data_IF_808623367649
#
_entry.id   IF_808623367649
#
_cell.length_a   1.000
_cell.length_b   1.000
_cell.length_c   1.000
_cell.angle_alpha   90.00
_cell.angle_beta   90.00
_cell.angle_gamma   90.00
#
_symmetry.space_group_name_H-M   'P 1'
#
loop_
_entity.id
_entity.type
_entity.pdbx_description
1 polymer ?
#
# COMPACT_ATOMS: atom_id res chain seq x y z
N UNK A 1 0.75 24.30 40.23
CA UNK A 1 0.64 24.68 41.47
C UNK A 1 -0.03 25.46 42.19
N UNK A 2 -0.30 23.73 43.07
CA UNK A 2 -1.72 23.44 43.80
C UNK A 2 -1.30 24.40 45.06
N UNK A 3 -1.99 25.47 45.46
CA UNK A 3 -1.82 25.99 47.02
C UNK A 3 -3.10 25.26 47.31
N UNK A 4 -2.55 24.57 48.43
CA UNK A 4 -3.44 24.21 49.14
C UNK A 4 -4.23 24.82 49.74
N UNK A 5 -6.43 24.65 50.19
CA UNK A 5 -7.03 25.45 50.64
C UNK A 5 -6.40 25.89 51.82
N UNK A 6 -5.85 25.29 52.68
CA UNK A 6 -5.21 25.84 53.99
C UNK A 6 -4.03 26.90 53.44
N UNK A 7 -3.52 26.97 52.73
CA UNK A 7 -2.35 28.42 52.37
C UNK A 7 -3.26 29.13 52.15
N UNK A 8 -4.38 29.24 51.12
CA UNK A 8 -5.26 30.60 50.99
C UNK A 8 -6.29 30.69 51.99
N UNK A 9 -6.77 29.81 53.39
CA UNK A 9 -7.35 30.31 54.25
C UNK A 9 -6.20 31.41 55.25
N UNK A 10 -5.07 31.24 54.75
CA UNK A 10 -4.12 31.53 56.08
C UNK A 10 -4.19 32.36 55.65
N UNK A 11 -3.20 32.30 54.05
CA UNK A 11 -2.82 34.07 53.45
C UNK A 11 -4.18 34.65 53.79
N UNK A 12 -5.38 34.31 53.86
CA UNK A 12 -6.86 35.00 53.88
C UNK A 12 -6.67 36.00 55.47
N UNK A 13 -6.60 35.09 56.14
CA UNK A 13 -6.22 35.51 58.00
C UNK A 13 -5.48 36.30 57.95
N UNK A 14 -4.05 35.98 57.16
CA UNK A 14 -2.90 36.89 57.58
C UNK A 14 -3.62 38.26 57.05
N UNK A 15 -3.64 38.41 55.44
CA UNK A 15 -4.15 39.92 54.84
C UNK A 15 -5.11 40.75 56.15
N UNK A 16 -6.40 39.88 56.58
CA UNK A 16 -7.07 40.54 57.27
C UNK A 16 -6.54 40.96 59.20
N UNK A 17 -5.96 40.06 59.49
CA UNK A 17 -4.83 40.33 60.74
C UNK A 17 -4.16 42.21 60.81
N UNK A 18 -5.00 42.97 60.33
CA UNK A 18 -4.42 44.18 61.14
C UNK A 18 -4.22 44.48 62.37
N UNK A 19 -4.56 43.47 63.46
CA UNK A 19 -4.42 43.46 64.87
C UNK A 19 -3.18 43.15 65.55
N UNK A 20 -2.51 44.24 66.03
CA UNK A 20 -1.59 44.45 67.15
C UNK A 20 -1.67 44.15 68.31
N UNK A 21 -1.27 42.98 68.81
CA UNK A 21 -1.67 42.53 69.92
C UNK A 21 -0.41 43.17 70.75
N UNK A 22 0.59 43.52 70.73
CA UNK A 22 1.40 44.70 71.48
C UNK A 22 1.03 45.97 71.20
N UNK A 23 0.31 46.56 70.15
CA UNK A 23 -0.34 47.94 70.59
C UNK A 23 -1.16 47.54 72.12
N UNK A 24 -1.90 46.55 71.77
CA UNK A 24 -3.25 47.13 72.60
C UNK A 24 -2.57 46.47 73.35
N UNK A 25 -1.49 45.45 74.18
CA UNK A 25 -1.19 45.65 75.50
C UNK A 25 -0.58 46.66 76.17
N UNK A 26 0.27 47.33 74.76
CA UNK A 26 0.83 48.35 75.37
C UNK A 26 -0.40 49.55 75.43
N UNK A 27 -1.37 50.04 75.26
CA UNK A 27 -2.73 51.32 75.46
C UNK A 27 -3.13 50.68 76.57
N UNK A 28 -3.24 48.86 77.02
CA UNK A 28 -3.91 48.50 78.34
C UNK A 28 -2.97 49.02 79.21
N UNK A 29 -1.89 48.86 79.31
CA UNK A 29 -1.11 49.58 80.16
C UNK A 29 -0.36 51.05 81.10
N UNK A 30 -0.33 51.43 79.31
CA UNK A 30 0.02 52.88 79.32
C UNK A 30 -1.68 53.83 79.89
N UNK A 31 -2.94 53.77 79.05
CA UNK A 31 -3.97 54.22 79.65
C UNK A 31 -4.90 54.15 80.20
N UNK A 32 -5.29 52.68 80.94
CA UNK A 32 -5.98 52.37 82.10
C UNK A 32 -7.32 51.97 81.28
N UNK A 33 -7.56 52.43 79.93
CA UNK A 33 -8.72 52.37 79.26
C UNK A 33 -9.42 51.38 78.59
N UNK A 34 -9.31 50.06 79.51
CA UNK A 34 -9.79 48.27 79.19
C UNK A 34 -11.04 48.56 78.10
N UNK A 35 -12.42 49.43 78.70
CA UNK A 35 -13.57 49.53 77.95
C UNK A 35 -13.31 49.98 76.26
N UNK A 36 -11.99 50.98 75.98
CA UNK A 36 -11.79 50.69 74.68
C UNK A 36 -11.21 49.82 73.58
N UNK A 37 -10.00 48.86 74.52
CA UNK A 37 -9.79 48.01 74.02
C UNK A 37 -10.68 46.20 73.67
N UNK A 38 -11.94 46.51 75.02
CA UNK A 38 -12.84 45.94 74.85
C UNK A 38 -13.90 46.29 74.03
N UNK A 39 -14.34 47.28 73.35
CA UNK A 39 -14.54 47.26 72.19
C UNK A 39 -13.52 47.40 70.70
N UNK A 40 -12.64 47.56 70.99
CA UNK A 40 -11.80 47.32 70.06
C UNK A 40 -11.94 45.20 69.66
N UNK A 41 -11.44 45.00 70.50
CA UNK A 41 -11.42 43.42 70.58
C UNK A 41 -12.95 42.77 69.82
N UNK A 42 -14.05 43.64 70.38
CA UNK A 42 -15.36 43.31 70.01
C UNK A 42 -15.55 43.64 68.51
N UNK A 43 -15.32 44.40 68.13
CA UNK A 43 -14.91 45.00 66.80
C UNK A 43 -14.26 44.11 65.78
N UNK A 44 -12.98 43.71 66.14
CA UNK A 44 -12.33 43.01 65.45
C UNK A 44 -12.90 41.63 65.40
N UNK A 45 -13.59 40.61 66.33
CA UNK A 45 -14.34 39.75 66.65
C UNK A 45 -15.40 39.83 65.40
N UNK A 46 -16.13 40.93 65.54
CA UNK A 46 -17.28 41.13 64.97
C UNK A 46 -17.08 40.91 63.61
N UNK A 47 -15.68 41.90 62.86
CA UNK A 47 -14.99 41.75 61.37
C UNK A 47 -14.80 40.12 60.80
N UNK A 48 -13.86 39.80 61.64
CA UNK A 48 -13.30 38.17 61.52
C UNK A 48 -14.87 37.44 61.72
N UNK A 49 -15.60 37.25 62.21
CA UNK A 49 -16.90 36.81 61.90
C UNK A 49 -17.50 36.75 60.86
N UNK A 50 -17.77 37.81 60.29
CA UNK A 50 -18.07 38.14 59.55
C UNK A 50 -17.79 38.40 58.02
N UNK A 51 -16.48 38.09 57.92
CA UNK A 51 -15.44 37.69 57.02
C UNK A 51 -15.49 36.29 57.24
N UNK A 52 -15.68 35.33 58.02
CA UNK A 52 -15.68 33.80 58.12
C UNK A 52 -16.67 33.41 57.33
N UNK A 53 -17.92 34.40 57.54
CA UNK A 53 -19.92 34.03 57.48
C UNK A 53 -19.63 33.85 55.87
N UNK A 54 -18.89 35.54 55.54
CA UNK A 54 -18.71 35.52 54.16
C UNK A 54 -17.95 34.37 53.14
N UNK A 55 -16.31 34.49 53.65
CA UNK A 55 -16.16 33.34 52.89
C UNK A 55 -16.82 31.83 52.80
N UNK A 56 -17.73 31.11 53.80
CA UNK A 56 -18.60 29.62 54.30
C UNK A 56 -19.57 30.28 53.43
N UNK A 57 -20.55 31.31 53.52
CA UNK A 57 -21.45 31.13 52.14
C UNK A 57 -20.87 31.13 50.67
N UNK A 58 -19.88 32.01 50.44
CA UNK A 58 -19.33 32.06 49.01
C UNK A 58 -18.63 30.31 48.79
N UNK A 59 -18.07 29.66 49.43
CA UNK A 59 -17.56 29.05 49.07
C UNK A 59 -18.46 27.56 48.72
N UNK A 60 -19.79 27.62 49.97
CA UNK A 60 -20.95 26.39 50.08
C UNK A 60 -21.60 27.12 48.18
N UNK A 61 -21.99 28.44 48.09
CA UNK A 61 -22.12 28.86 46.73
C UNK A 61 -21.70 28.32 45.59
N UNK A 62 -20.24 28.38 45.98
CA UNK A 62 -19.35 27.54 44.49
C UNK A 62 -19.70 26.52 44.74
N UNK A 63 -19.74 25.64 45.57
CA UNK A 63 -20.05 23.88 45.75
C UNK A 63 -21.24 23.68 45.40
N UNK A 64 -21.92 24.13 45.65
CA UNK A 64 -23.51 24.10 44.79
C UNK A 64 -23.40 24.06 43.48
N UNK A 65 -22.81 25.28 42.80
CA UNK A 65 -22.94 25.45 41.53
C UNK A 65 -21.76 24.44 40.94
N UNK A 66 -20.62 24.02 41.17
CA UNK A 66 -20.43 22.94 40.63
C UNK A 66 -20.82 21.55 40.94
N UNK A 67 -21.19 21.06 41.55
CA UNK A 67 -22.33 20.11 41.68
C UNK A 67 -23.51 19.93 40.90
N UNK A 68 -24.00 20.90 40.72
CA UNK A 68 -24.91 21.16 39.37
C UNK A 68 -24.70 20.68 37.87
N UNK A 69 -23.17 21.77 38.06
CA UNK A 69 -22.70 21.58 36.66
C UNK A 69 -22.08 20.37 36.63
N UNK A 70 -21.45 19.72 37.56
CA UNK A 70 -21.01 18.13 37.54
C UNK A 70 -22.07 17.63 36.68
N UNK A 71 -23.58 17.91 37.41
CA UNK A 71 -24.26 16.43 37.23
C UNK A 71 -25.52 17.11 35.75
N UNK A 72 -24.79 18.44 35.49
CA UNK A 72 -25.71 18.27 33.84
C UNK A 72 -24.82 17.67 33.24
N UNK A 73 -23.02 17.43 33.33
CA UNK A 73 -22.53 17.44 32.33
C UNK A 73 -22.25 15.66 32.10
N UNK A 74 -22.57 14.72 33.59
CA UNK A 74 -22.66 13.20 33.76
C UNK A 74 -23.80 12.92 32.70
N UNK A 75 -25.10 14.27 32.80
CA UNK A 75 -26.21 13.36 31.64
C UNK A 75 -26.18 13.95 30.27
N UNK A 76 -25.38 14.48 30.35
CA UNK A 76 -24.89 14.73 28.27
C UNK A 76 -23.85 13.23 27.85
N UNK A 77 -22.86 13.42 29.29
CA UNK A 77 -22.14 12.13 28.81
C UNK A 77 -22.85 11.13 28.76
N UNK A 78 -23.77 10.59 29.36
CA UNK A 78 -24.69 9.26 29.08
C UNK A 78 -25.76 9.63 28.08
N UNK A 79 -26.20 10.79 27.59
CA UNK A 79 -26.51 10.89 26.37
C UNK A 79 -25.75 10.39 25.36
N UNK A 80 -24.46 11.09 25.13
CA UNK A 80 -23.56 10.76 24.16
C UNK A 80 -22.74 9.53 23.77
N UNK A 81 -23.31 8.64 24.99
CA UNK A 81 -22.30 7.27 25.17
C UNK A 81 -23.21 6.32 24.60
N UNK A 82 -24.64 6.29 23.99
CA UNK A 82 -24.99 5.69 22.96
C UNK A 82 -24.80 5.59 22.16
N UNK A 83 -24.94 6.81 21.27
CA UNK A 83 -24.54 6.98 19.89
C UNK A 83 -23.20 7.02 19.33
N UNK A 84 -22.43 7.03 20.76
CA UNK A 84 -21.17 6.79 20.15
C UNK A 84 -20.77 5.09 19.94
N UNK A 85 -21.90 4.40 20.72
CA UNK A 85 -21.03 3.08 20.67
C UNK A 85 -22.07 2.47 19.44
N UNK A 86 -22.97 2.84 19.34
CA UNK A 86 -24.18 2.50 17.55
C UNK A 86 -23.00 2.86 16.67
N UNK A 87 -22.59 3.80 16.81
CA UNK A 87 -21.57 4.59 15.54
C UNK A 87 -20.18 3.59 15.38
N UNK A 88 -19.86 3.08 16.53
CA UNK A 88 -18.21 2.34 16.67
C UNK A 88 -18.75 0.94 15.88
N UNK A 89 -20.12 0.84 16.85
CA UNK A 89 -20.42 -0.74 16.00
C UNK A 89 -20.60 -0.83 14.27
N UNK A 90 -21.58 0.43 13.82
CA UNK A 90 -22.00 0.41 12.65
C UNK A 90 -20.31 0.74 11.46
N UNK A 91 -19.35 1.66 12.10
CA UNK A 91 -18.19 1.97 11.27
C UNK A 91 -17.15 0.44 11.36
N UNK A 92 -17.32 -0.52 12.50
CA UNK A 92 -16.71 -1.72 12.41
C UNK A 92 -17.61 -2.54 11.21
N UNK A 93 -18.91 -2.83 11.12
CA UNK A 93 -19.78 -3.73 10.11
C UNK A 93 -19.31 -3.23 8.67
N UNK A 94 -19.25 -1.83 8.34
CA UNK A 94 -18.70 -1.40 7.23
C UNK A 94 -17.69 -1.49 6.75
N UNK A 95 -16.70 -1.67 8.06
CA UNK A 95 -15.08 -1.58 7.59
C UNK A 95 -15.00 -3.46 7.15
N UNK A 96 -15.98 -4.86 7.81
CA UNK A 96 -15.91 -5.99 7.78
C UNK A 96 -16.25 -6.09 5.96
N UNK A 97 -17.86 -5.36 5.83
CA UNK A 97 -18.17 -5.42 4.74
C UNK A 97 -17.26 -4.82 3.50
N UNK A 98 -16.44 -3.60 3.31
CA UNK A 98 -15.54 -3.19 2.44
C UNK A 98 -13.93 -4.14 2.35
N UNK A 99 -14.46 -4.90 3.55
CA UNK A 99 -12.88 -5.90 3.62
C UNK A 99 -13.30 -7.25 2.39
N UNK A 100 -14.42 -7.44 2.56
CA UNK A 100 -15.23 -8.66 1.77
C UNK A 100 -15.02 -8.15 0.07
N UNK A 101 -16.12 -7.25 -0.38
CA UNK A 101 -15.59 -6.72 -0.97
C UNK A 101 -14.57 -6.54 -2.43
N UNK A 102 -13.41 -5.82 -1.25
CA UNK A 102 -11.56 -5.63 -1.92
C UNK A 102 -11.49 -7.04 -1.78
N UNK A 103 -11.88 -8.18 -1.13
CA UNK A 103 -11.44 -9.62 -1.42
C UNK A 103 -11.80 -10.38 -2.34
N UNK A 104 -12.75 -9.97 -2.76
CA UNK A 104 -13.72 -10.64 -4.16
C UNK A 104 -13.41 -9.83 -5.41
N UNK A 105 -13.27 -8.32 -5.25
CA UNK A 105 -12.27 -7.52 -6.57
C UNK A 105 -11.09 -8.38 -6.58
N UNK A 106 -10.03 -8.20 -5.54
CA UNK A 106 -8.71 -9.16 -5.73
C UNK A 106 -8.52 -10.36 -6.35
N UNK A 107 -10.10 -11.38 -6.00
CA UNK A 107 -9.90 -12.38 -6.71
C UNK A 107 -10.45 -12.69 -7.83
N UNK A 108 -11.30 -11.65 -8.56
CA UNK A 108 -11.36 -11.44 -9.78
C UNK A 108 -10.82 -11.07 -10.55
N UNK A 109 -9.70 -10.29 -9.92
CA UNK A 109 -8.40 -9.96 -10.86
C UNK A 109 -7.33 -10.70 -11.09
N UNK A 110 -6.94 -11.57 -9.93
CA UNK A 110 -6.11 -12.35 -9.78
C UNK A 110 -6.44 -13.84 -10.59
N UNK A 111 -7.77 -13.97 -10.97
CA UNK A 111 -8.24 -15.01 -11.96
C UNK A 111 -8.41 -14.37 -13.22
N UNK A 112 -8.26 -13.15 -13.45
CA UNK A 112 -8.56 -12.60 -14.76
C UNK A 112 -6.87 -12.58 -15.35
N UNK A 113 -6.11 -11.82 -14.33
CA UNK A 113 -4.47 -12.29 -14.31
C UNK A 113 -3.92 -13.83 -14.75
N UNK A 114 -4.28 -14.58 -14.08
CA UNK A 114 -3.77 -16.13 -15.21
C UNK A 114 -4.47 -16.56 -15.97
N UNK A 115 -5.81 -16.24 -16.17
CA UNK A 115 -6.55 -16.29 -17.40
C UNK A 115 -6.01 -16.03 -18.64
N UNK A 116 -5.39 -14.39 -18.38
CA UNK A 116 -4.27 -13.61 -19.64
C UNK A 116 -3.07 -14.13 -20.07
N UNK A 117 -2.18 -14.88 -18.99
CA UNK A 117 -0.88 -15.74 -19.06
C UNK A 117 -1.16 -16.38 -19.72
N UNK A 118 -2.32 -17.65 -19.34
CA UNK A 118 -2.46 -18.81 -20.29
C UNK A 118 -2.56 -18.40 -21.45
N UNK A 119 -3.74 -17.49 -21.97
CA UNK A 119 -4.24 -17.20 -23.12
C UNK A 119 -2.71 -16.86 -24.08
N UNK A 120 -1.56 -16.08 -23.71
CA UNK A 120 -1.35 -15.24 -23.94
C UNK A 120 0.40 -16.58 -24.01
N UNK A 121 0.24 -17.57 -23.52
CA UNK A 121 0.76 -18.39 -23.28
C UNK A 121 0.83 -19.44 -24.55
N UNK A 122 -0.80 -19.71 -24.74
CA UNK A 122 -1.45 -20.23 -25.76
C UNK A 122 -1.28 -19.74 -27.04
N UNK A 123 -1.23 -18.42 -27.77
CA UNK A 123 -1.46 -17.71 -28.23
C UNK A 123 0.46 -18.23 -29.12
N UNK A 124 1.61 -17.63 -27.85
CA UNK A 124 2.68 -17.93 -28.19
C UNK A 124 3.06 -19.13 -29.01
N UNK A 125 2.52 -20.17 -28.18
CA UNK A 125 2.38 -21.85 -28.84
C UNK A 125 2.22 -22.05 -30.38
N UNK A 126 0.89 -21.07 -30.73
CA UNK A 126 0.20 -21.62 -31.33
C UNK A 126 0.63 -20.72 -32.69
N UNK A 127 1.71 -19.71 -32.18
CA UNK A 127 2.27 -18.75 -33.54
C UNK A 127 3.52 -19.78 -33.78
N UNK A 128 4.31 -19.87 -32.77
CA UNK A 128 5.37 -21.37 -33.41
C UNK A 128 5.24 -22.34 -34.29
N UNK A 129 3.93 -23.70 -33.42
CA UNK A 129 3.39 -24.34 -34.07
C UNK A 129 2.78 -24.01 -35.21
N UNK A 130 2.21 -23.01 -36.20
CA UNK A 130 1.67 -22.58 -37.14
C UNK A 130 2.82 -22.11 -38.25
N UNK A 131 4.19 -21.60 -37.46
CA UNK A 131 5.05 -20.96 -38.92
C UNK A 131 5.86 -22.31 -38.66
N UNK A 132 5.88 -24.03 -37.74
CA UNK A 132 6.47 -25.18 -38.03
C UNK A 132 5.78 -25.92 -38.76
N UNK A 133 4.10 -25.72 -38.85
CA UNK A 133 3.28 -26.35 -39.74
C UNK A 133 3.99 -26.01 -41.03
N UNK A 134 3.90 -24.48 -41.38
CA UNK A 134 4.02 -24.06 -42.77
C UNK A 134 5.47 -24.20 -43.02
N UNK A 135 6.41 -24.30 -42.61
CA UNK A 135 7.63 -24.90 -43.04
C UNK A 135 7.66 -26.49 -43.28
N UNK A 136 7.46 -27.27 -42.58
CA UNK A 136 6.93 -28.27 -42.45
C UNK A 136 6.04 -28.38 -44.01
N UNK A 137 5.17 -27.90 -44.48
CA UNK A 137 4.10 -28.02 -45.67
C UNK A 137 5.07 -27.31 -47.02
N UNK A 138 6.19 -26.69 -46.68
CA UNK A 138 6.95 -26.11 -48.14
C UNK A 138 7.95 -27.33 -48.19
N UNK A 139 8.29 -27.91 -47.08
CA UNK A 139 9.41 -28.78 -47.59
C UNK A 139 8.96 -30.10 -48.15
N UNK A 140 7.50 -30.54 -48.13
CA UNK A 140 7.09 -31.59 -48.19
C UNK A 140 7.28 -31.97 -50.13
N UNK A 141 6.95 -31.46 -50.95
CA UNK A 141 7.46 -31.40 -51.97
C UNK A 141 7.34 -29.92 -52.85
N UNK A 142 8.59 -28.81 -52.39
CA UNK A 142 8.77 -27.95 -53.54
C UNK A 142 8.97 -28.09 -54.80
N UNK A 143 8.15 -27.06 -55.53
CA UNK A 143 7.83 -26.71 -57.12
C UNK A 143 8.66 -26.31 -56.87
N UNK A 144 9.30 -25.38 -56.99
CA UNK A 144 10.31 -24.17 -56.91
C UNK A 144 10.97 -23.56 -56.26
N UNK A 145 12.79 -23.46 -56.53
CA UNK A 145 13.51 -22.93 -55.92
C UNK A 145 12.56 -21.32 -54.85
N UNK A 146 12.24 -20.18 -55.09
CA UNK A 146 11.46 -19.83 -54.14
C UNK A 146 10.47 -19.88 -52.98
N UNK A 147 9.84 -21.50 -52.99
CA UNK A 147 9.69 -21.86 -52.29
C UNK A 147 9.83 -22.36 -51.08
N UNK A 148 11.58 -23.02 -51.29
CA UNK A 148 12.34 -23.33 -51.05
C UNK A 148 13.56 -22.13 -49.75
N UNK A 149 13.61 -20.63 -50.64
CA UNK A 149 13.85 -20.14 -50.44
C UNK A 149 12.83 -19.13 -48.89
N UNK A 150 11.60 -19.55 -49.25
CA UNK A 150 10.82 -18.92 -48.21
C UNK A 150 10.51 -19.83 -47.22
N UNK A 151 11.15 -21.36 -47.01
CA UNK A 151 11.07 -22.10 -46.65
C UNK A 151 12.56 -21.89 -45.52
N UNK A 152 13.53 -21.22 -45.72
CA UNK A 152 14.60 -20.68 -44.88
C UNK A 152 14.15 -19.58 -44.36
N UNK A 153 13.57 -18.54 -45.14
CA UNK A 153 13.11 -17.70 -44.14
C UNK A 153 12.36 -17.89 -43.02
N UNK A 154 11.35 -19.24 -43.45
CA UNK A 154 10.53 -19.25 -42.26
C UNK A 154 11.43 -20.08 -40.95
N UNK A 155 12.08 -21.16 -41.13
CA UNK A 155 13.31 -21.27 -40.53
C UNK A 155 14.00 -20.72 -39.25
N UNK A 156 14.94 -19.43 -40.28
CA UNK A 156 15.52 -18.71 -38.83
C UNK A 156 14.45 -18.12 -38.43
N UNK A 157 13.58 -17.57 -38.77
CA UNK A 157 12.04 -16.76 -38.03
C UNK A 157 11.91 -18.19 -37.35
N UNK A 158 11.62 -19.16 -37.22
CA UNK A 158 11.19 -20.71 -36.59
C UNK A 158 12.22 -20.35 -34.81
N UNK A 159 13.43 -20.12 -35.52
CA UNK A 159 14.74 -20.61 -34.37
C UNK A 159 14.61 -19.24 -33.69
N UNK A 160 14.29 -17.84 -34.15
CA UNK A 160 14.13 -16.70 -33.63
C UNK A 160 12.83 -16.72 -32.27
N UNK A 161 11.41 -17.30 -33.24
CA UNK A 161 10.69 -17.02 -32.05
C UNK A 161 10.89 -18.25 -30.65
N UNK A 162 11.13 -19.11 -30.96
CA UNK A 162 11.87 -20.50 -30.24
C UNK A 162 13.06 -19.62 -29.38
N UNK A 163 13.61 -18.83 -30.07
CA UNK A 163 14.66 -17.97 -28.70
C UNK A 163 14.36 -17.01 -28.36
N UNK A 164 12.96 -16.41 -28.74
CA UNK A 164 12.27 -15.40 -27.45
C UNK A 164 11.33 -15.82 -26.29
N UNK A 165 11.12 -17.01 -26.91
CA UNK A 165 10.18 -17.93 -25.80
C UNK A 165 10.27 -19.43 -25.63
N UNK A 166 11.42 -19.69 -25.43
CA UNK A 166 12.50 -20.42 -24.96
C UNK A 166 11.54 -21.19 -23.81
N UNK A 167 10.52 -21.17 -23.11
CA UNK A 167 10.04 -21.55 -22.27
C UNK A 167 8.63 -22.13 -22.91
N UNK A 168 8.06 -22.17 -24.03
CA UNK A 168 7.05 -22.63 -24.49
C UNK A 168 7.43 -23.96 -25.17
N UNK A 169 5.99 -25.00 -24.51
CA UNK A 169 6.10 -26.53 -24.50
C UNK A 169 6.56 -26.93 -25.93
N UNK A 170 6.10 -26.25 -27.02
CA UNK A 170 6.38 -26.89 -28.17
C UNK A 170 7.91 -26.25 -28.28
N UNK A 171 8.61 -25.76 -27.70
CA UNK A 171 9.45 -24.98 -28.46
C UNK A 171 10.87 -26.14 -28.09
N UNK A 172 10.83 -27.07 -27.42
CA UNK A 172 12.34 -27.93 -27.01
C UNK A 172 11.16 -29.06 -28.29
N UNK A 173 10.54 -29.76 -28.40
CA UNK A 173 10.62 -30.71 -29.34
C UNK A 173 10.55 -30.11 -31.08
N UNK A 174 9.96 -28.95 -31.65
CA UNK A 174 10.43 -28.23 -32.87
C UNK A 174 11.98 -28.20 -32.71
N UNK A 175 12.82 -27.68 -31.79
CA UNK A 175 14.11 -27.31 -32.20
C UNK A 175 15.23 -28.38 -32.22
N UNK A 176 14.86 -29.86 -31.87
CA UNK A 176 15.11 -30.76 -31.88
C UNK A 176 15.52 -31.12 -33.56
N UNK A 177 14.24 -30.75 -34.27
CA UNK A 177 13.81 -30.88 -35.57
C UNK A 177 14.84 -29.96 -36.59
N UNK A 178 15.35 -29.29 -35.87
CA UNK A 178 16.20 -28.09 -36.49
C UNK A 178 17.16 -28.77 -37.80
N UNK A 179 18.52 -29.55 -36.82
CA UNK A 179 19.47 -30.22 -37.96
C UNK A 179 18.60 -30.88 -38.88
N UNK A 180 17.29 -31.54 -39.00
CA UNK A 180 17.20 -32.75 -39.58
C UNK A 180 16.09 -31.96 -41.01
N UNK A 181 15.71 -30.60 -40.65
CA UNK A 181 14.74 -29.69 -41.59
C UNK A 181 15.87 -28.80 -42.17
N UNK A 182 17.23 -28.30 -41.41
CA UNK A 182 18.40 -27.89 -42.65
C UNK A 182 19.27 -28.97 -43.11
N UNK A 183 19.31 -30.18 -43.21
CA UNK A 183 19.41 -31.32 -44.22
C UNK A 183 18.77 -31.34 -44.97
N UNK A 184 17.49 -31.53 -44.80
CA UNK A 184 16.58 -31.73 -45.72
C UNK A 184 16.38 -30.11 -46.78
N UNK A 185 16.96 -28.99 -46.21
CA UNK A 185 16.54 -27.92 -47.33
C UNK A 185 18.02 -28.04 -48.14
N UNK A 186 19.07 -28.01 -47.21
CA UNK A 186 20.32 -28.28 -48.03
C UNK A 186 20.24 -29.43 -49.60
N UNK A 187 19.98 -30.55 -48.75
CA UNK A 187 19.93 -31.99 -50.00
C UNK A 187 18.43 -31.12 -51.24
N UNK A 188 17.64 -30.13 -51.01
CA UNK A 188 16.28 -29.47 -51.92
C UNK A 188 17.51 -28.38 -52.74
N UNK A 189 18.12 -27.77 -52.07
CA UNK A 189 18.91 -26.41 -52.92
C UNK A 189 20.41 -27.14 -53.82
N UNK A 190 20.65 -28.56 -53.19
CA UNK A 190 21.41 -28.87 -53.95
C UNK A 190 20.84 -29.52 -55.37
N UNK A 191 19.51 -30.28 -55.35
CA UNK A 191 19.24 -30.30 -56.41
C UNK A 191 18.72 -29.66 -57.54
N UNK A 192 18.01 -28.11 -57.01
CA UNK A 192 17.58 -27.37 -57.63
C UNK A 192 19.10 -26.75 -58.20
N UNK A 193 20.13 -26.40 -57.57
CA UNK A 193 21.26 -26.38 -57.74
C UNK A 193 22.02 -26.66 -59.29
N UNK A 194 21.70 -28.27 -59.05
CA UNK A 194 22.15 -29.26 -60.66
C UNK A 194 21.14 -29.05 -61.56
N UNK A 195 20.36 -29.01 -61.57
CA UNK A 195 18.72 -29.01 -62.05
C UNK A 195 19.13 -27.05 -62.97
N UNK A 196 19.34 -25.94 -61.91
CA UNK A 196 19.36 -24.79 -62.65
C UNK A 196 21.12 -24.43 -63.36
N UNK A 197 21.99 -25.11 -63.06
CA UNK A 197 23.31 -25.26 -63.63
C UNK A 197 23.31 -25.58 -64.71
N UNK A 198 22.67 -26.82 -64.92
CA UNK A 198 22.24 -27.42 -66.66
C UNK A 198 21.22 -26.67 -67.45
N UNK A 199 20.70 -26.49 -67.44
CA UNK A 199 20.17 -24.68 -67.93
C UNK A 199 20.27 -23.76 -68.01
N UNK A 200 21.24 -23.16 -67.43
CA UNK A 200 22.33 -22.10 -67.12
C UNK A 200 20.99 -20.53 -66.79
N UNK A 201 20.46 -21.06 -65.61
CA UNK A 201 19.84 -20.01 -64.93
C UNK A 201 19.71 -19.17 -63.83
N UNK A 202 20.44 -18.39 -64.34
CA UNK A 202 21.43 -17.15 -63.32
C UNK A 202 20.75 -17.07 -62.15
N UNK A 203 19.68 -16.34 -62.41
CA UNK A 203 18.72 -15.92 -61.44
C UNK A 203 18.37 -16.96 -60.05
N UNK A 204 18.09 -18.06 -60.75
CA UNK A 204 17.97 -19.20 -59.76
C UNK A 204 18.99 -19.61 -58.76
N UNK A 205 19.76 -19.86 -59.87
CA UNK A 205 21.77 -20.25 -59.12
C UNK A 205 21.06 -19.23 -58.11
N UNK A 206 21.19 -17.56 -57.88
CA UNK A 206 21.85 -16.85 -57.00
C UNK A 206 20.45 -16.53 -56.37
N UNK A 207 19.34 -17.19 -55.77
CA UNK A 207 18.09 -17.72 -54.89
C UNK A 207 19.27 -18.59 -54.02
N UNK A 208 19.70 -19.35 -54.79
CA UNK A 208 19.95 -21.03 -54.32
C UNK A 208 21.17 -20.36 -53.40
N UNK A 209 21.91 -19.32 -53.91
CA UNK A 209 23.04 -18.51 -52.75
C UNK A 209 22.92 -18.40 -51.59
N UNK A 210 21.80 -17.67 -51.87
CA UNK A 210 21.12 -16.85 -50.73
C UNK A 210 20.81 -17.27 -49.90
N UNK A 211 20.00 -19.00 -49.93
CA UNK A 211 19.58 -19.70 -48.65
C UNK A 211 20.95 -20.23 -48.38
N UNK A 212 21.69 -20.58 -48.41
CA UNK A 212 23.26 -21.00 -48.17
C UNK A 212 23.94 -20.28 -47.21
N UNK A 213 23.59 -18.73 -47.46
CA UNK A 213 24.06 -18.02 -46.68
C UNK A 213 22.99 -17.73 -45.23
N UNK A 214 21.37 -18.03 -45.57
CA UNK A 214 20.80 -17.26 -44.49
C UNK A 214 20.91 -18.98 -43.66
N UNK A 215 20.78 -19.98 -44.02
CA UNK A 215 21.15 -21.06 -43.35
C UNK A 215 22.57 -21.68 -42.69
N UNK A 216 22.37 -20.64 -41.51
CA UNK A 216 23.55 -20.26 -40.78
C UNK A 216 23.77 -18.76 -39.80
N UNK A 217 22.57 -18.15 -40.12
CA UNK A 217 22.91 -16.58 -39.09
C UNK A 217 22.96 -16.73 -37.58
N UNK A 218 21.72 -17.44 -37.25
CA UNK A 218 21.22 -18.05 -36.43
C UNK A 218 21.56 -19.53 -35.70
N UNK A 219 23.16 -19.33 -35.39
CA UNK A 219 23.21 -20.77 -34.20
C UNK A 219 23.02 -20.84 -33.07
N UNK A 220 21.86 -21.92 -32.96
CA UNK A 220 21.24 -21.56 -31.75
C UNK A 220 22.45 -22.97 -30.25
N UNK A 221 23.36 -23.40 -31.39
CA UNK A 221 24.10 -24.51 -30.48
C UNK A 221 24.76 -23.60 -29.47
N UNK A 222 24.85 -22.23 -29.05
CA UNK A 222 25.71 -21.43 -27.87
C UNK A 222 24.58 -20.97 -26.94
N UNK A 223 23.57 -21.54 -26.83
CA UNK A 223 22.82 -20.73 -25.46
C UNK A 223 22.18 -22.42 -24.83
N UNK A 224 22.91 -23.10 -24.69
CA UNK A 224 22.28 -24.72 -24.06
C UNK A 224 23.14 -24.75 -22.95
N UNK A 225 24.25 -23.37 -22.76
CA UNK A 225 25.09 -23.58 -21.51
C UNK A 225 24.52 -23.26 -19.82
N UNK A 226 24.32 -24.31 -19.34
CA UNK A 226 24.01 -24.03 -18.03
C UNK A 226 23.08 -22.86 -17.07
N UNK A 227 22.22 -23.94 -16.91
CA UNK A 227 21.79 -23.42 -15.71
C UNK A 227 22.49 -24.59 -14.50
#
# INVERSE_FOLDING_TARGET
>A
MTTTSREQILKYITDYNEFDVWECIGKCESDGDIDGIANELQEYKNKNSNALIELINTRFEDLVFLSKTLSEIKEVTNEIKYPMKVLEKQTSDKIKLIKLEIEEVVNELTQKQVHEEEMEKQKIEMQIMNCYKRLKNNLIQPKSVEQVETACYQLEMLKYLIHCHNEAECAEKISRSFTDIENTIHTLLENFLLEYATTNDQEKIEICSNCYHLLGEMDLSQNIQTK
#
